data_IF_504858859661
#
_entry.id   IF_504858859661
#
_cell.length_a   1.000
_cell.length_b   1.000
_cell.length_c   1.000
_cell.angle_alpha   90.00
_cell.angle_beta   90.00
_cell.angle_gamma   90.00
#
_symmetry.space_group_name_H-M   'P 1'
#
loop_
_entity.id
_entity.type
_entity.pdbx_description
1 polymer ?
#
# COMPACT_ATOMS: atom_id res chain seq x y z
N UNK A 1 27.24 -13.08 14.02
CA UNK A 1 28.10 -13.44 15.28
C UNK A 1 29.19 -11.57 15.06
N UNK A 2 30.00 -11.29 14.11
CA UNK A 2 30.03 -10.23 13.29
C UNK A 2 28.88 -8.81 13.62
N UNK A 3 28.33 -9.46 12.14
CA UNK A 3 26.92 -8.87 11.98
C UNK A 3 25.89 -8.48 12.83
N UNK A 4 25.72 -9.13 13.73
CA UNK A 4 25.17 -8.93 14.84
C UNK A 4 25.85 -7.85 16.12
N UNK A 5 26.95 -7.82 16.21
CA UNK A 5 27.67 -7.05 17.21
C UNK A 5 27.96 -5.65 16.56
N UNK A 6 27.93 -5.59 14.91
CA UNK A 6 27.81 -4.31 14.06
C UNK A 6 26.65 -3.72 14.29
N UNK A 7 25.55 -4.49 14.49
CA UNK A 7 23.88 -3.89 14.83
C UNK A 7 23.78 -3.33 16.02
N UNK A 8 24.64 -4.47 17.28
CA UNK A 8 24.40 -3.87 18.43
C UNK A 8 25.11 -2.46 18.64
N UNK A 9 26.59 -2.41 17.97
CA UNK A 9 27.21 -1.06 18.48
C UNK A 9 26.42 0.27 17.75
N UNK A 10 25.53 0.01 16.94
CA UNK A 10 24.72 0.61 15.76
C UNK A 10 23.33 0.97 17.09
N UNK A 11 22.96 0.15 17.41
CA UNK A 11 21.69 0.30 18.70
C UNK A 11 22.41 0.93 20.20
N UNK A 12 22.98 0.62 20.31
CA UNK A 12 23.51 1.05 20.98
C UNK A 12 23.79 2.86 21.50
N UNK A 13 23.97 3.16 20.47
CA UNK A 13 24.41 4.93 20.06
C UNK A 13 23.50 5.34 20.39
N UNK A 14 21.89 5.00 20.38
CA UNK A 14 20.75 5.83 20.21
C UNK A 14 19.87 5.53 21.20
N UNK A 15 19.79 3.80 21.93
CA UNK A 15 19.46 3.46 23.16
C UNK A 15 20.36 2.95 24.18
N UNK A 16 20.07 3.72 25.46
CA UNK A 16 20.36 3.14 26.55
C UNK A 16 20.74 2.10 26.97
N UNK A 17 19.77 1.26 27.26
CA UNK A 17 19.47 -0.01 27.68
C UNK A 17 19.22 -0.96 26.81
N UNK A 18 19.71 -2.09 26.13
CA UNK A 18 19.74 -2.85 25.00
C UNK A 18 19.33 -4.17 25.98
N UNK A 19 18.61 -5.00 26.12
CA UNK A 19 18.72 -6.11 26.53
C UNK A 19 18.70 -7.67 25.17
N UNK A 20 19.63 -8.02 25.67
CA UNK A 20 20.03 -9.58 24.40
C UNK A 20 19.52 -10.59 24.96
N UNK A 21 18.39 -10.94 24.34
CA UNK A 21 17.87 -12.55 24.62
C UNK A 21 18.53 -13.38 23.40
N UNK A 22 18.63 -14.59 23.25
CA UNK A 22 18.51 -15.88 22.66
C UNK A 22 17.37 -16.13 22.00
N UNK A 23 17.61 -16.19 21.01
CA UNK A 23 16.16 -17.04 20.16
C UNK A 23 15.74 -18.51 21.03
N UNK A 24 16.94 -19.35 21.33
CA UNK A 24 16.77 -20.51 22.27
C UNK A 24 16.12 -20.51 23.50
N UNK A 25 16.63 -18.89 24.20
CA UNK A 25 16.11 -18.63 25.66
C UNK A 25 14.74 -18.80 25.39
N UNK A 26 14.64 -17.51 24.08
CA UNK A 26 13.04 -17.38 24.07
C UNK A 26 12.00 -18.41 24.43
N UNK A 27 12.46 -19.38 23.21
CA UNK A 27 11.47 -20.39 23.04
C UNK A 27 11.61 -21.29 24.06
N UNK A 28 12.69 -21.09 25.07
CA UNK A 28 12.17 -22.36 26.16
C UNK A 28 11.36 -21.80 26.76
N UNK A 29 11.38 -20.08 27.40
CA UNK A 29 10.56 -19.27 27.77
C UNK A 29 8.56 -19.26 28.04
N UNK A 30 9.16 -19.14 26.36
CA UNK A 30 7.52 -19.76 25.29
C UNK A 30 7.08 -20.96 25.83
N UNK A 31 7.80 -22.25 26.04
CA UNK A 31 7.21 -23.53 26.07
C UNK A 31 6.64 -23.68 27.63
N UNK A 32 7.37 -22.87 28.57
CA UNK A 32 7.01 -22.73 30.39
C UNK A 32 6.30 -21.62 30.47
N UNK A 33 6.11 -20.49 29.70
CA UNK A 33 5.24 -19.11 30.40
C UNK A 33 3.91 -19.24 29.10
N UNK A 34 2.78 -19.66 29.97
CA UNK A 34 1.14 -19.50 28.73
C UNK A 34 1.33 -17.78 28.61
N UNK A 35 1.21 -17.07 29.88
CA UNK A 35 1.52 -15.44 29.90
C UNK A 35 2.18 -14.56 28.50
N UNK A 36 3.60 -15.37 28.04
CA UNK A 36 4.66 -14.78 27.48
C UNK A 36 4.24 -15.87 26.05
N UNK A 37 3.63 -16.71 25.96
CA UNK A 37 3.20 -17.24 24.50
C UNK A 37 1.65 -16.44 23.85
N UNK A 38 0.90 -16.21 24.81
CA UNK A 38 -0.42 -15.19 24.50
C UNK A 38 0.31 -14.11 23.77
N UNK A 39 0.72 -13.28 24.76
CA UNK A 39 1.47 -12.25 24.46
C UNK A 39 2.42 -11.94 23.19
N UNK A 40 3.17 -12.67 22.98
CA UNK A 40 3.83 -12.51 21.74
C UNK A 40 2.92 -13.40 20.43
N UNK A 41 2.37 -14.01 20.44
CA UNK A 41 0.77 -14.52 19.32
C UNK A 41 0.60 -13.37 19.01
N UNK A 42 0.22 -12.30 19.99
CA UNK A 42 -0.78 -10.81 20.11
C UNK A 42 0.07 -10.34 19.36
N UNK A 43 0.99 -10.16 19.11
CA UNK A 43 1.96 -9.24 18.97
C UNK A 43 1.67 -8.85 17.67
N UNK A 44 1.34 -7.72 17.20
CA UNK A 44 0.94 -7.28 15.48
C UNK A 44 2.28 -6.81 14.98
N UNK A 45 3.23 -6.26 15.75
CA UNK A 45 4.34 -4.88 15.28
C UNK A 45 5.18 -5.93 14.91
N UNK A 46 5.72 -6.88 13.91
CA UNK A 46 6.82 -7.50 13.69
C UNK A 46 7.72 -6.64 13.53
N UNK A 47 8.48 -5.94 13.90
CA UNK A 47 9.94 -5.51 13.56
C UNK A 47 10.07 -3.96 13.02
N UNK A 48 11.04 -3.47 12.14
CA UNK A 48 11.10 -2.20 11.69
C UNK A 48 10.39 -1.89 10.29
N UNK A 49 10.04 -0.90 9.91
CA UNK A 49 9.59 -0.75 8.02
C UNK A 49 10.15 -1.76 7.44
N UNK A 50 9.87 -2.06 6.37
CA UNK A 50 10.22 -2.92 5.17
C UNK A 50 9.42 -2.02 4.46
N UNK A 51 10.41 -0.91 3.76
CA UNK A 51 10.03 -0.11 2.34
C UNK A 51 8.64 -1.42 0.94
N UNK A 52 9.63 -2.64 1.01
CA UNK A 52 9.12 -3.51 0.12
C UNK A 52 7.88 -4.06 0.42
N UNK A 53 7.64 -3.78 1.78
CA UNK A 53 6.26 -4.30 1.98
C UNK A 53 4.71 -3.37 1.28
N UNK A 54 5.28 -2.22 0.76
CA UNK A 54 4.49 -1.57 0.21
C UNK A 54 4.57 -1.39 -1.27
N UNK A 55 5.39 -2.01 -1.74
CA UNK A 55 5.66 -2.48 -3.36
C UNK A 55 4.54 -3.98 -3.77
N UNK A 56 3.30 -2.94 -4.37
CA UNK A 56 2.22 -3.61 -5.39
C UNK A 56 2.44 -3.70 -6.44
N UNK A 57 2.22 -4.39 -7.67
CA UNK A 57 1.39 -4.41 -8.66
C UNK A 57 0.31 -4.05 -9.35
N UNK A 58 -0.14 -3.74 -10.37
CA UNK A 58 -1.74 -3.29 -10.64
C UNK A 58 -2.52 -4.40 -9.54
N UNK A 59 -3.96 -3.79 -9.65
CA UNK A 59 -4.77 -4.30 -8.92
C UNK A 59 -5.57 -5.10 -10.09
N UNK A 60 -6.19 -6.55 -9.69
CA UNK A 60 -6.88 -7.29 -10.46
C UNK A 60 -7.86 -8.03 -9.21
N UNK A 61 -8.95 -7.80 -9.29
CA UNK A 61 -10.50 -8.53 -8.62
C UNK A 61 -11.32 -8.52 -9.40
N UNK A 62 -12.33 -9.43 -9.89
CA UNK A 62 -13.08 -9.74 -10.29
C UNK A 62 -14.55 -9.44 -8.88
N UNK A 63 -15.59 -8.60 -9.56
CA UNK A 63 -16.75 -8.53 -8.54
C UNK A 63 -17.67 -9.64 -9.29
N UNK A 64 -17.75 -10.21 -10.14
CA UNK A 64 -18.22 -11.49 -10.37
C UNK A 64 -17.54 -12.19 -11.22
N UNK A 65 -17.41 -13.57 -11.08
CA UNK A 65 -16.64 -14.43 -11.32
C UNK A 65 -17.62 -14.96 -12.80
N UNK A 66 -19.09 -14.93 -13.28
CA UNK A 66 -19.62 -15.77 -14.50
C UNK A 66 -20.59 -14.86 -14.32
N UNK A 67 -20.98 -14.28 -15.54
CA UNK A 67 -22.09 -13.23 -15.76
C UNK A 67 -22.55 -13.21 -17.18
N UNK A 68 -23.48 -13.88 -17.18
CA UNK A 68 -24.02 -14.56 -18.96
C UNK A 68 -24.86 -13.28 -19.49
N UNK A 69 -24.00 -12.23 -20.43
CA UNK A 69 -24.66 -10.88 -20.85
C UNK A 69 -25.76 -10.79 -21.41
N UNK A 70 -25.55 -12.26 -22.52
CA UNK A 70 -26.52 -12.43 -23.66
C UNK A 70 -28.00 -12.79 -23.23
N UNK A 71 -28.21 -13.92 -21.99
CA UNK A 71 -29.37 -14.22 -21.02
C UNK A 71 -29.80 -12.96 -20.29
N UNK A 72 -29.28 -12.34 -19.76
CA UNK A 72 -29.40 -11.00 -18.70
C UNK A 72 -30.01 -10.21 -19.75
N UNK A 73 -29.52 -9.81 -20.94
CA UNK A 73 -29.69 -8.75 -22.01
C UNK A 73 -29.05 -7.32 -21.45
N UNK A 74 -27.72 -7.59 -20.64
CA UNK A 74 -26.84 -6.50 -20.60
C UNK A 74 -25.91 -6.05 -21.51
N UNK A 75 -25.18 -4.96 -22.15
CA UNK A 75 -23.90 -4.63 -22.64
C UNK A 75 -22.59 -4.88 -21.95
N UNK A 76 -21.92 -5.43 -22.48
CA UNK A 76 -20.37 -5.14 -21.87
C UNK A 76 -19.65 -4.25 -22.68
N UNK A 77 -19.33 -3.10 -21.40
CA UNK A 77 -18.04 -2.09 -21.79
C UNK A 77 -17.18 -2.23 -21.26
N UNK A 78 -15.81 -1.94 -22.20
CA UNK A 78 -14.34 -2.19 -21.49
C UNK A 78 -14.34 -0.33 -21.09
N UNK A 79 -13.43 -0.17 -19.95
CA UNK A 79 -12.77 0.97 -20.19
C UNK A 79 -10.87 0.62 -19.92
N UNK A 80 -10.06 1.39 -20.66
CA UNK A 80 -8.89 1.59 -20.88
C UNK A 80 -8.56 2.40 -20.59
N UNK A 81 -7.22 2.90 -19.80
CA UNK A 81 -6.60 3.72 -19.28
C UNK A 81 -5.42 3.92 -20.19
N UNK A 82 -5.29 4.93 -20.97
CA UNK A 82 -4.00 4.78 -22.12
C UNK A 82 -2.80 5.28 -20.85
N UNK A 83 -1.87 4.83 -20.76
CA UNK A 83 -0.26 5.06 -20.34
C UNK A 83 -0.98 5.22 -18.97
N UNK A 84 -1.83 4.69 -18.16
CA UNK A 84 -1.88 4.59 -16.61
C UNK A 84 -0.62 5.05 -15.85
N UNK A 85 0.62 4.10 -16.04
CA UNK A 85 1.49 4.80 -15.49
C UNK A 85 2.32 5.74 -15.35
N UNK A 86 2.56 6.48 -16.35
CA UNK A 86 2.88 7.29 -17.18
C UNK A 86 2.38 8.66 -16.89
N UNK A 87 1.49 8.58 -16.87
CA UNK A 87 0.24 9.49 -16.27
C UNK A 87 0.58 9.87 -14.79
N UNK A 88 0.61 8.54 -14.28
CA UNK A 88 0.81 8.93 -12.74
C UNK A 88 2.29 9.39 -12.10
N UNK A 89 3.30 9.37 -13.10
CA UNK A 89 4.42 10.01 -13.77
C UNK A 89 4.64 11.77 -13.60
N UNK A 90 3.88 12.01 -14.42
CA UNK A 90 3.24 13.38 -14.27
C UNK A 90 2.40 14.00 -13.27
N UNK A 91 1.91 13.44 -12.65
CA UNK A 91 0.57 13.87 -11.49
C UNK A 91 1.54 14.04 -10.31
N UNK A 92 2.49 13.49 -10.06
CA UNK A 92 2.99 12.78 -9.02
C UNK A 92 4.40 13.51 -8.11
N UNK A 93 4.11 13.70 -6.70
CA UNK A 93 5.90 13.92 -6.58
C UNK A 93 6.52 12.71 -6.31
N UNK A 94 7.52 13.00 -6.15
CA UNK A 94 8.79 11.51 -6.27
C UNK A 94 9.75 11.98 -4.99
N UNK A 95 10.27 11.24 -4.70
CA UNK A 95 11.43 11.09 -3.37
C UNK A 95 12.24 11.45 -4.03
N UNK A 96 13.51 11.77 -3.60
CA UNK A 96 14.53 12.48 -4.19
C UNK A 96 15.66 11.70 -3.50
N UNK A 97 15.54 11.29 -2.16
CA UNK A 97 17.19 10.22 -0.69
C UNK A 97 16.13 9.81 -0.01
N UNK A 98 17.15 8.28 -0.15
CA UNK A 98 16.92 7.64 1.12
C UNK A 98 17.67 8.57 2.39
N UNK A 99 18.82 9.35 1.94
CA UNK A 99 19.75 9.95 2.97
C UNK A 99 19.23 10.37 4.07
N UNK A 100 17.87 11.18 4.18
CA UNK A 100 17.68 11.96 5.50
C UNK A 100 16.08 11.65 5.43
N UNK A 101 16.31 10.47 6.22
CA UNK A 101 14.75 9.82 6.89
C UNK A 101 14.63 9.80 8.06
N UNK A 102 13.50 10.68 8.65
CA UNK A 102 13.24 10.14 9.95
C UNK A 102 11.88 9.11 10.52
N UNK A 103 12.57 8.50 11.46
CA UNK A 103 11.72 7.17 11.72
C UNK A 103 10.95 8.13 13.17
N UNK A 104 9.76 7.88 12.66
CA UNK A 104 8.77 8.26 13.71
C UNK A 104 8.46 7.06 14.70
N UNK A 105 8.64 6.42 15.69
CA UNK A 105 8.36 5.56 16.44
C UNK A 105 7.05 5.71 17.56
N UNK A 106 6.07 5.74 17.58
CA UNK A 106 5.11 5.39 18.65
C UNK A 106 4.28 4.15 19.10
N UNK A 107 4.84 3.72 20.50
CA UNK A 107 4.41 2.43 20.62
C UNK A 107 3.04 2.32 21.18
N UNK A 108 2.42 1.77 19.66
CA UNK A 108 0.96 1.43 20.05
C UNK A 108 0.08 2.47 20.35
N UNK A 109 -0.10 3.44 19.85
CA UNK A 109 -0.71 4.42 20.21
C UNK A 109 -2.04 4.25 19.50
N UNK A 110 -3.03 4.28 20.38
CA UNK A 110 -4.01 4.07 19.88
C UNK A 110 -4.55 5.30 19.17
N UNK A 111 -5.06 5.74 17.80
CA UNK A 111 -5.09 6.43 16.83
C UNK A 111 -6.34 6.73 15.82
N UNK A 112 -6.89 7.85 15.41
CA UNK A 112 -7.87 7.41 14.36
C UNK A 112 -6.77 7.46 12.83
N UNK A 113 -7.92 7.41 11.84
CA UNK A 113 -7.22 7.44 10.37
C UNK A 113 -7.04 8.59 10.20
N UNK A 114 -7.61 9.43 10.47
CA UNK A 114 -7.81 10.79 10.26
C UNK A 114 -6.67 11.91 10.87
N UNK A 115 -6.08 11.36 12.21
CA UNK A 115 -5.26 11.54 12.85
C UNK A 115 -3.97 11.55 12.45
N UNK A 116 -3.62 10.01 11.80
CA UNK A 116 -2.31 9.50 11.10
C UNK A 116 -2.07 10.56 9.64
N UNK A 117 -3.57 10.82 9.14
CA UNK A 117 -3.44 11.04 7.43
C UNK A 117 -3.16 12.59 7.93
N UNK A 118 -3.61 13.36 8.31
CA UNK A 118 -3.19 14.91 9.11
C UNK A 118 -1.90 15.01 9.34
N UNK A 119 -1.48 14.00 10.05
CA UNK A 119 0.18 14.24 10.72
C UNK A 119 1.33 13.59 9.57
N UNK A 120 0.68 13.10 9.33
CA UNK A 120 2.13 12.00 8.55
C UNK A 120 1.24 12.36 6.47
N UNK A 121 1.89 13.18 6.04
CA UNK A 121 1.38 13.39 4.77
C UNK A 121 3.17 13.39 3.83
N UNK A 122 3.23 12.40 2.49
CA UNK A 122 4.41 12.05 1.99
C UNK A 122 5.30 11.16 2.93
N UNK A 123 4.71 10.12 3.29
CA UNK A 123 5.40 9.54 4.26
C UNK A 123 5.29 7.57 3.79
N UNK A 124 5.87 6.99 4.23
CA UNK A 124 5.50 4.98 4.65
C UNK A 124 5.06 5.45 5.74
N UNK A 125 3.93 4.61 6.33
CA UNK A 125 3.12 4.25 7.38
C UNK A 125 3.29 2.32 7.70
N UNK A 126 3.64 2.51 9.09
CA UNK A 126 3.49 1.36 9.25
C UNK A 126 2.02 1.38 10.18
N UNK A 127 0.90 0.85 10.23
CA UNK A 127 -0.09 0.89 10.80
C UNK A 127 -1.30 -0.52 10.92
N UNK A 128 -1.92 -0.25 12.11
CA UNK A 128 -3.11 -1.57 11.82
C UNK A 128 -4.01 -1.48 11.41
N UNK A 129 -4.49 -1.64 10.44
CA UNK A 129 -5.70 -1.31 9.67
C UNK A 129 -6.99 -2.67 9.68
N UNK A 130 -8.48 -1.86 9.49
CA UNK A 130 -9.09 -2.88 10.19
C UNK A 130 -10.57 -2.34 8.84
N UNK A 131 -10.35 -3.19 7.64
CA UNK A 131 -11.39 -2.87 6.73
C UNK A 131 -12.90 -3.18 7.53
N UNK A 132 -13.57 -2.15 6.78
CA UNK A 132 -15.25 -2.45 6.95
C UNK A 132 -15.77 -3.61 6.55
N UNK A 133 -17.20 -3.83 7.63
CA UNK A 133 -17.43 -5.19 7.05
C UNK A 133 -18.19 -5.25 5.40
N UNK A 134 -18.73 -4.14 5.05
CA UNK A 134 -19.30 -4.31 4.19
C UNK A 134 -18.74 -3.07 3.02
N UNK A 135 -17.20 -3.82 3.05
CA UNK A 135 -16.35 -2.80 2.15
C UNK A 135 -16.59 -3.72 0.60
N UNK A 136 -17.11 -2.49 -0.46
CA UNK A 136 -17.24 -3.73 -1.97
C UNK A 136 -16.03 -3.43 -2.88
N UNK A 137 -14.74 -2.54 -2.49
CA UNK A 137 -13.20 -2.70 -2.68
C UNK A 137 -12.31 -2.92 -1.53
N UNK A 138 -11.30 -3.85 -2.11
CA UNK A 138 -10.25 -3.99 -0.91
C UNK A 138 -9.25 -3.44 -1.64
N UNK A 139 -8.87 -2.33 -1.34
CA UNK A 139 -7.66 -1.61 -1.76
C UNK A 139 -6.25 -1.86 -1.04
N UNK A 140 -6.45 -2.69 0.04
CA UNK A 140 -4.88 -2.92 0.81
C UNK A 140 -4.67 -4.21 0.27
N UNK A 141 -4.15 -4.61 -0.88
CA UNK A 141 -3.31 -5.99 -0.87
C UNK A 141 -2.14 -6.28 0.18
N UNK A 142 -1.98 -7.55 0.13
CA UNK A 142 -1.31 -8.07 1.48
C UNK A 142 -0.79 -9.33 1.02
N UNK A 143 0.74 -9.59 1.03
CA UNK A 143 1.52 -10.82 0.62
C UNK A 143 1.02 -12.20 1.68
N UNK A 144 0.60 -12.92 1.58
CA UNK A 144 -0.12 -14.18 1.61
C UNK A 144 0.57 -15.72 0.71
N UNK A 145 1.33 -15.99 1.52
CA UNK A 145 1.16 -17.66 0.62
C UNK A 145 2.21 -17.71 -1.10
N UNK A 146 3.06 -16.32 -1.09
CA UNK A 146 3.62 -15.99 -2.42
C UNK A 146 2.56 -15.44 -3.47
N UNK A 147 1.86 -15.08 -3.14
CA UNK A 147 0.62 -14.06 -3.56
C UNK A 147 -0.16 -13.14 -3.27
N UNK A 148 -0.18 -12.11 -4.07
CA UNK A 148 -1.06 -10.45 -3.30
C UNK A 148 -2.33 -10.78 -3.45
N UNK A 149 -2.90 -10.64 -2.15
CA UNK A 149 -4.61 -11.12 -1.99
C UNK A 149 -5.07 -9.99 -1.31
N UNK A 150 -6.03 -8.90 -1.75
CA UNK A 150 -6.56 -8.29 -0.75
C UNK A 150 -7.45 -9.10 0.00
N UNK A 151 -7.94 -8.78 1.60
CA UNK A 151 -8.51 -8.98 2.74
C UNK A 151 -9.21 -8.25 3.60
N UNK A 152 -10.90 -8.84 3.33
CA UNK A 152 -11.90 -8.55 4.48
C UNK A 152 -11.48 -8.96 5.82
N UNK A 153 -10.60 -9.99 6.20
CA UNK A 153 -10.22 -10.19 7.59
C UNK A 153 -8.81 -10.43 7.51
N UNK A 154 -7.58 -10.52 8.48
CA UNK A 154 -6.58 -11.05 8.58
C UNK A 154 -6.56 -12.36 8.63
N UNK A 155 -7.05 -12.97 9.73
CA UNK A 155 -7.29 -14.41 10.53
C UNK A 155 -8.35 -15.52 9.35
N UNK A 156 -9.36 -14.74 8.69
CA UNK A 156 -10.13 -15.60 7.74
C UNK A 156 -8.92 -15.96 6.58
N UNK A 157 -8.37 -15.04 6.28
CA UNK A 157 -7.44 -15.17 5.16
C UNK A 157 -6.23 -16.31 5.48
N UNK A 158 -5.76 -16.40 6.86
CA UNK A 158 -5.01 -17.17 7.31
C UNK A 158 -5.76 -19.03 7.70
N UNK A 159 -6.74 -18.79 7.79
CA UNK A 159 -7.61 -20.09 8.12
C UNK A 159 -8.39 -20.70 6.37
N UNK A 160 -8.02 -19.92 5.57
CA UNK A 160 -8.86 -20.07 4.38
C UNK A 160 -7.57 -19.45 3.01
N UNK A 161 -6.61 -20.18 3.24
CA UNK A 161 -5.25 -19.99 2.29
C UNK A 161 -5.53 -19.66 0.98
N UNK A 162 -6.42 -20.84 0.57
CA UNK A 162 -6.36 -21.07 -0.58
C UNK A 162 -7.98 -20.30 -1.15
N UNK A 163 -8.77 -19.62 -0.52
CA UNK A 163 -9.80 -19.33 -0.52
C UNK A 163 -10.83 -20.45 -0.07
N UNK A 164 -12.09 -19.44 0.03
CA UNK A 164 -13.41 -21.08 0.31
C UNK A 164 -14.66 -20.43 0.05
N UNK A 165 -15.08 -21.29 -0.46
CA UNK A 165 -16.77 -21.12 -1.20
C UNK A 165 -17.91 -21.00 0.20
N UNK A 166 -18.18 -20.58 0.81
CA UNK A 166 -18.94 -20.61 1.71
C UNK A 166 -19.63 -19.99 1.57
N UNK A 167 -21.44 -20.57 1.49
CA UNK A 167 -22.46 -19.99 1.27
C UNK A 167 -23.19 -19.13 2.29
N UNK A 168 -23.40 -17.76 2.36
CA UNK A 168 -24.20 -17.05 3.35
C UNK A 168 -22.59 -16.64 4.12
N UNK A 169 -21.46 -17.05 3.90
CA UNK A 169 -20.44 -16.82 5.29
C UNK A 169 -20.29 -15.40 5.78
N UNK A 170 -20.49 -15.43 6.66
CA UNK A 170 -20.49 -14.28 8.36
C UNK A 170 -18.71 -14.26 8.82
N UNK A 171 -18.31 -13.58 8.78
CA UNK A 171 -16.90 -13.72 9.40
C UNK A 171 -17.33 -13.39 10.78
N UNK A 172 -17.03 -14.49 12.00
CA UNK A 172 -17.03 -14.81 13.16
C UNK A 172 -16.30 -13.58 13.87
N UNK A 173 -14.69 -13.44 13.32
CA UNK A 173 -13.47 -13.04 14.03
C UNK A 173 -14.32 -11.65 14.87
N UNK A 174 -13.66 -10.85 15.57
CA UNK A 174 -13.55 -9.17 16.11
C UNK A 174 -12.95 -8.94 15.60
N UNK A 175 -12.65 -7.68 15.93
CA UNK A 175 -11.70 -6.20 15.03
C UNK A 175 -10.40 -6.53 14.94
N UNK A 176 -10.46 -7.23 16.31
CA UNK A 176 -8.65 -7.50 16.43
C UNK A 176 -7.74 -8.72 15.36
N UNK A 177 -8.51 -9.04 15.54
CA UNK A 177 -8.45 -10.69 14.80
C UNK A 177 -8.96 -10.33 12.96
N UNK A 178 -9.50 -9.20 12.54
CA UNK A 178 -9.80 -8.89 11.43
C UNK A 178 -9.29 -8.15 11.29
N UNK A 179 -8.67 -7.52 11.79
CA UNK A 179 -7.26 -5.94 11.26
C UNK A 179 -5.67 -6.57 11.62
N UNK A 180 -5.08 -5.87 10.40
CA UNK A 180 -3.74 -6.35 10.25
C UNK A 180 -2.95 -5.36 10.36
N UNK A 181 -1.36 -5.55 10.89
CA UNK A 181 -0.81 -4.70 10.68
C UNK A 181 0.07 -4.43 8.75
N UNK A 182 -0.23 -3.00 8.48
CA UNK A 182 0.55 -3.01 7.21
C UNK A 182 1.23 -1.84 7.21
N UNK A 183 2.29 -1.98 5.90
CA UNK A 183 3.12 -1.40 5.78
C UNK A 183 2.63 -0.27 4.31
N UNK A 184 2.23 1.33 4.27
CA UNK A 184 1.33 1.56 3.35
C UNK A 184 1.98 3.08 2.93
N UNK A 185 2.11 3.63 1.57
CA UNK A 185 2.50 5.20 1.56
C UNK A 185 0.99 5.69 2.21
N UNK A 186 1.18 7.26 2.66
CA UNK A 186 0.66 7.94 3.38
C UNK A 186 -0.40 8.36 1.86
N UNK A 187 -0.72 8.54 0.70
CA UNK A 187 -1.57 8.77 -0.26
C UNK A 187 -2.32 7.41 -0.66
N UNK A 188 -1.69 6.16 -0.30
CA UNK A 188 -2.49 4.76 -0.05
C UNK A 188 -3.48 4.84 1.09
N UNK A 189 -2.79 5.03 2.38
CA UNK A 189 -3.74 5.32 3.58
C UNK A 189 -4.97 6.09 2.97
N UNK A 190 -5.08 7.24 2.74
CA UNK A 190 -6.16 8.31 2.46
C UNK A 190 -7.24 7.96 1.71
N UNK A 191 -6.79 6.97 0.56
CA UNK A 191 -7.79 6.57 -0.36
C UNK A 191 -8.07 5.33 0.65
N UNK A 192 -7.80 4.59 1.41
CA UNK A 192 -8.24 3.54 2.23
C UNK A 192 -9.36 3.85 3.05
N UNK A 193 -9.11 5.21 3.77
CA UNK A 193 -10.32 5.55 4.46
C UNK A 193 -11.62 6.04 3.93
N UNK A 194 -11.08 6.84 2.42
CA UNK A 194 -12.40 7.14 1.94
C UNK A 194 -13.35 5.96 1.74
N UNK A 195 -12.64 4.99 1.24
CA UNK A 195 -13.33 3.80 1.25
C UNK A 195 -13.89 2.88 2.09
N UNK A 196 -13.60 3.08 3.47
CA UNK A 196 -14.07 3.03 4.46
C UNK A 196 -13.22 1.70 5.91
N UNK A 197 -11.60 1.90 5.20
CA UNK A 197 -11.00 1.26 6.46
C UNK A 197 -10.79 2.33 7.99
N UNK A 198 -10.58 1.58 8.65
CA UNK A 198 -9.79 2.52 10.11
C UNK A 198 -8.92 1.66 10.15
N UNK A 199 -7.80 2.85 10.68
CA UNK A 199 -6.83 2.58 11.42
C UNK A 199 -7.24 2.70 13.09
N UNK A 200 -6.59 1.45 13.96
CA UNK A 200 -6.68 2.02 15.23
C UNK A 200 -5.58 2.08 15.90
N UNK A 201 -4.20 1.59 14.93
CA UNK A 201 -3.17 1.83 15.84
C UNK A 201 -2.06 2.60 15.08
N UNK A 202 -1.23 2.89 14.93
CA UNK A 202 -0.44 3.89 14.68
C UNK A 202 1.56 3.23 15.44
N UNK A 203 2.12 2.71 14.25
CA UNK A 203 3.35 1.89 14.92
C UNK A 203 4.65 2.90 14.60
N UNK A 204 5.14 3.28 13.24
CA UNK A 204 5.90 4.29 12.20
C UNK A 204 5.97 4.45 11.71
N UNK A 205 6.46 6.09 11.40
CA UNK A 205 6.64 6.56 10.15
C UNK A 205 8.15 6.69 9.90
N UNK A 206 7.92 6.05 8.10
CA UNK A 206 8.96 7.04 7.53
C UNK A 206 9.11 8.32 6.66
N UNK A 207 9.30 9.42 7.06
CA UNK A 207 9.69 10.39 6.41
C UNK A 207 10.47 10.99 5.35
N UNK A 208 10.44 11.45 3.96
CA UNK A 208 11.27 12.06 3.22
C UNK A 208 11.36 13.45 3.29
N UNK A 209 12.80 14.33 3.86
CA UNK A 209 12.09 15.38 3.28
C UNK A 209 12.09 16.35 2.12
N UNK A 210 13.06 15.76 1.32
CA UNK A 210 12.90 16.20 0.23
C UNK A 210 12.21 15.52 -0.88
N UNK A 211 11.21 16.14 -2.17
CA UNK A 211 10.31 15.43 -3.20
C UNK A 211 10.01 16.54 -4.39
N UNK A 212 10.10 16.03 -5.52
CA UNK A 212 10.67 16.53 -6.60
C UNK A 212 8.94 15.99 -7.48
N UNK A 213 8.54 17.63 -8.12
CA UNK A 213 7.31 17.39 -8.62
C UNK A 213 7.96 17.31 -10.10
N UNK A 214 8.84 16.94 -10.58
CA UNK A 214 9.17 17.28 -12.18
C UNK A 214 10.32 16.73 -12.66
N UNK A 215 11.11 15.71 -11.64
CA UNK A 215 11.61 14.35 -11.75
C UNK A 215 11.50 13.54 -13.20
N UNK A 216 9.91 13.47 -13.29
CA UNK A 216 9.92 12.33 -14.76
C UNK A 216 8.71 13.36 -15.85
N UNK A 217 8.74 14.79 -15.23
CA UNK A 217 7.91 15.32 -16.37
C UNK A 217 8.19 15.09 -17.70
N UNK A 218 9.40 15.92 -18.22
CA UNK A 218 10.33 15.80 -19.00
C UNK A 218 10.14 14.60 -19.62
N UNK A 219 10.95 13.66 -18.83
CA UNK A 219 11.42 12.49 -19.78
C UNK A 219 9.44 11.81 -20.19
N UNK A 220 8.76 11.94 -19.29
CA UNK A 220 7.37 11.10 -19.83
C UNK A 220 6.49 11.94 -21.16
N UNK A 221 7.00 13.51 -20.82
CA UNK A 221 6.67 14.36 -22.06
C UNK A 221 7.05 14.02 -23.58
N UNK A 222 8.23 14.09 -23.82
CA UNK A 222 9.11 13.22 -24.49
C UNK A 222 8.41 11.93 -25.36
N UNK A 223 8.26 11.22 -24.58
CA UNK A 223 7.89 9.60 -25.00
C UNK A 223 6.23 9.87 -25.08
N UNK A 224 5.94 10.31 -24.35
CA UNK A 224 4.55 10.49 -25.01
C UNK A 224 4.06 11.16 -26.24
N UNK A 225 4.81 12.11 -26.59
CA UNK A 225 4.55 13.22 -27.94
C UNK A 225 5.39 11.93 -28.63
N UNK A 226 6.35 11.32 -28.66
CA UNK A 226 6.56 10.36 -30.03
C UNK A 226 5.58 9.23 -29.93
N UNK A 227 5.28 8.49 -28.59
CA UNK A 227 3.96 7.45 -28.97
C UNK A 227 2.44 7.86 -29.74
N UNK A 228 2.01 9.23 -29.45
CA UNK A 228 1.45 9.73 -30.31
C UNK A 228 1.70 10.09 -31.86
N UNK A 229 2.68 10.43 -32.06
CA UNK A 229 2.94 10.69 -32.97
C UNK A 229 3.60 9.18 -34.27
N UNK A 230 3.53 8.46 -33.55
CA UNK A 230 3.58 7.20 -34.17
C UNK A 230 2.53 6.17 -34.73
N UNK A 231 1.35 6.61 -33.13
CA UNK A 231 0.08 5.95 -33.09
C UNK A 231 -0.70 6.77 -34.02
N UNK A 232 -0.58 8.04 -34.77
CA UNK A 232 -1.66 8.93 -35.27
C UNK A 232 -2.45 9.55 -34.42
N UNK A 233 -3.32 10.42 -34.44
CA UNK A 233 -4.30 11.20 -33.61
C UNK A 233 -5.40 10.70 -33.14
N UNK A 234 -6.56 10.99 -31.78
CA UNK A 234 -7.11 10.75 -31.70
C UNK A 234 -8.19 10.48 -33.01
N UNK A 235 -9.16 9.95 -33.40
CA UNK A 235 -10.39 10.05 -33.96
C UNK A 235 -11.07 11.70 -34.11
N UNK A 236 -11.60 12.12 -34.95
CA UNK A 236 -12.07 13.41 -35.23
C UNK A 236 -10.74 14.62 -34.78
N UNK A 237 -9.44 14.15 -34.85
CA UNK A 237 -8.62 15.39 -35.19
C UNK A 237 -7.67 15.14 -36.39
N UNK A 238 -7.93 15.48 -37.36
CA UNK A 238 -8.01 15.72 -38.50
C UNK A 238 -7.49 17.22 -39.39
N UNK A 239 -6.30 17.44 -40.00
CA UNK A 239 -6.17 18.99 -40.14
C UNK A 239 -4.94 19.49 -39.41
N UNK A 240 -4.18 19.77 -40.21
CA UNK A 240 -2.92 20.85 -39.77
C UNK A 240 -3.08 21.60 -38.05
N UNK A 241 -3.95 21.92 -38.20
CA UNK A 241 -4.09 22.82 -37.22
C UNK A 241 -5.24 22.39 -36.01
N UNK A 242 -5.82 21.45 -36.14
CA UNK A 242 -6.39 20.33 -35.02
C UNK A 242 -5.39 19.84 -34.69
N UNK A 243 -4.10 19.17 -35.40
CA UNK A 243 -3.11 18.30 -34.82
C UNK A 243 -1.79 19.49 -33.99
N UNK A 244 -2.03 20.42 -34.61
CA UNK A 244 -0.77 21.36 -33.69
C UNK A 244 -1.69 22.22 -32.64
N UNK A 245 -2.87 22.09 -32.75
CA UNK A 245 -3.79 22.66 -31.53
C UNK A 245 -3.86 21.39 -30.19
N UNK A 246 -3.84 20.11 -30.40
CA UNK A 246 -3.57 19.02 -29.70
C UNK A 246 -2.55 18.94 -29.08
N UNK A 247 -1.40 19.27 -29.89
CA UNK A 247 -0.11 19.08 -29.56
C UNK A 247 0.09 20.34 -28.74
N UNK A 248 -0.30 21.66 -28.34
CA UNK A 248 -0.07 22.52 -27.95
C UNK A 248 -1.12 22.12 -26.68
N UNK A 249 -2.03 21.68 -26.55
CA UNK A 249 -3.05 20.96 -25.24
C UNK A 249 -2.26 19.97 -24.35
N UNK A 250 -1.29 18.93 -25.03
CA UNK A 250 -0.64 17.70 -24.47
C UNK A 250 0.45 18.32 -23.93
N UNK A 251 0.85 19.03 -24.45
CA UNK A 251 2.17 20.56 -24.06
C UNK A 251 1.59 21.21 -22.96
N UNK A 252 0.61 21.86 -22.92
CA UNK A 252 0.07 22.64 -21.84
C UNK A 252 0.00 21.97 -20.55
N UNK A 253 -0.83 20.58 -20.52
CA UNK A 253 -0.98 19.61 -19.63
C UNK A 253 0.08 19.40 -19.23
N UNK A 254 1.26 18.70 -19.51
CA UNK A 254 2.65 18.18 -19.05
C UNK A 254 3.62 19.35 -18.52
N UNK A 255 3.26 20.47 -18.74
CA UNK A 255 4.20 21.50 -18.16
C UNK A 255 3.18 22.87 -17.12
N UNK A 256 2.42 22.31 -16.83
CA UNK A 256 1.44 22.82 -15.52
C UNK A 256 1.37 22.21 -14.87
#
# INVERSE_FOLDING_TARGET
REDDEKRLKIIKKYIKNVDIIWECEIHQMLRRNKKMRKAFANYHNKGPINIRDCYFGGRTGPLQMYFDAEKEQHKITYLDFNSLYPQQLLQHHFRLSIRKCMLYHWLNKKCTGQEVSRSHSKEFLKVFLLPHRNLMYLLFPSNLMNGFFSRYAGKCSLTYPNGANIKDYRCPHNEEERGWVSTCTSIELEEALKVGYTVTRFYRALHYEKWDENLFKNYVAEFMAMKIHASGFPEGIEGKENEDTFIKECKRKVWH
#
